data_IF_433285222523
#
_entry.id   IF_433285222523
#
_cell.length_a   1.000
_cell.length_b   1.000
_cell.length_c   1.000
_cell.angle_alpha   90.00
_cell.angle_beta   90.00
_cell.angle_gamma   90.00
#
_symmetry.space_group_name_H-M   'P 1'
#
loop_
_entity.id
_entity.type
_entity.pdbx_description
1 polymer ?
#
# COMPACT_ATOMS: atom_id res chain seq x y z
N UNK A 1 30.93 9.62 -28.99
CA UNK A 1 30.71 9.24 -27.66
C UNK A 1 28.88 9.19 -27.55
N UNK A 2 28.19 8.88 -27.90
CA UNK A 2 26.66 8.52 -28.38
C UNK A 2 26.12 6.71 -27.99
N UNK A 3 27.15 6.06 -27.63
CA UNK A 3 26.37 4.84 -28.10
C UNK A 3 26.48 4.30 -26.76
N UNK A 4 26.62 4.31 -25.90
CA UNK A 4 26.37 3.98 -24.62
C UNK A 4 24.43 4.41 -23.71
N UNK A 5 24.48 5.53 -24.37
CA UNK A 5 22.92 6.21 -24.51
C UNK A 5 21.91 5.19 -24.54
N UNK A 6 22.12 4.89 -25.43
CA UNK A 6 21.01 4.09 -26.21
C UNK A 6 20.87 2.70 -25.58
N UNK A 7 21.86 2.28 -25.46
CA UNK A 7 22.18 0.80 -24.63
C UNK A 7 21.33 0.80 -23.39
N UNK A 8 21.90 2.33 -22.68
CA UNK A 8 20.73 2.42 -21.27
C UNK A 8 19.32 2.36 -21.38
N UNK A 9 19.12 3.34 -22.35
CA UNK A 9 17.57 3.47 -22.80
C UNK A 9 16.82 2.22 -23.09
N UNK A 10 17.68 1.32 -23.57
CA UNK A 10 17.01 0.03 -24.50
C UNK A 10 17.02 -0.98 -23.10
N UNK A 11 17.71 -0.95 -22.16
CA UNK A 11 17.77 -1.76 -21.03
C UNK A 11 16.68 -1.57 -20.51
N UNK A 12 16.00 -0.19 -20.30
CA UNK A 12 15.09 0.35 -19.38
C UNK A 12 13.72 -0.06 -20.48
N UNK A 13 13.66 0.19 -21.14
CA UNK A 13 12.95 -0.27 -21.97
C UNK A 13 12.14 -2.32 -21.87
N UNK A 14 13.32 -2.52 -21.91
CA UNK A 14 13.22 -4.22 -21.75
C UNK A 14 12.76 -4.41 -20.33
N UNK A 15 12.72 -3.55 -19.25
CA UNK A 15 12.42 -4.16 -17.79
C UNK A 15 11.13 -3.32 -17.74
N UNK A 16 10.37 -2.70 -18.12
CA UNK A 16 9.25 -2.22 -18.30
C UNK A 16 8.37 -3.04 -19.12
N UNK A 17 8.71 -3.88 -20.00
CA UNK A 17 8.04 -4.96 -20.71
C UNK A 17 7.98 -6.26 -19.69
N UNK A 18 8.80 -6.21 -19.09
CA UNK A 18 8.26 -7.54 -18.30
C UNK A 18 7.60 -7.75 -17.00
N UNK A 19 7.14 -6.72 -17.27
CA UNK A 19 5.90 -6.36 -15.95
C UNK A 19 4.11 -6.45 -16.66
N UNK A 20 4.33 -6.63 -18.11
CA UNK A 20 3.15 -6.97 -18.01
C UNK A 20 2.71 -8.46 -19.12
N UNK A 21 3.30 -9.60 -17.47
CA UNK A 21 2.76 -10.75 -17.76
C UNK A 21 1.13 -10.76 -17.11
N UNK A 22 0.11 -9.93 -17.66
CA UNK A 22 -0.86 -9.66 -17.85
C UNK A 22 -1.54 -11.43 -18.04
N UNK A 23 -1.18 -12.17 -17.10
CA UNK A 23 -2.48 -13.35 -16.95
C UNK A 23 -3.30 -13.05 -16.78
N UNK A 24 -4.46 -12.65 -18.07
CA UNK A 24 -5.99 -12.93 -18.25
C UNK A 24 -5.85 -13.84 -19.14
N UNK A 25 -6.64 -15.21 -18.97
CA UNK A 25 -8.15 -15.05 -18.37
C UNK A 25 -8.18 -16.75 -18.09
N UNK A 26 -9.05 -17.11 -16.80
CA UNK A 26 -10.02 -17.53 -17.04
C UNK A 26 -11.04 -17.26 -15.83
N UNK A 27 -11.91 -16.33 -16.50
CA UNK A 27 -13.16 -16.35 -15.71
C UNK A 27 -14.30 -17.86 -15.54
N UNK A 28 -13.96 -18.31 -15.05
CA UNK A 28 -14.95 -19.37 -14.40
C UNK A 28 -16.05 -18.56 -13.97
N UNK A 29 -17.50 -18.59 -14.82
CA UNK A 29 -18.38 -17.81 -14.42
C UNK A 29 -19.05 -19.12 -13.73
N UNK A 30 -19.42 -19.11 -13.06
CA UNK A 30 -20.70 -19.79 -11.53
C UNK A 30 -19.88 -20.01 -10.19
N UNK A 31 -20.11 -20.88 -9.27
CA UNK A 31 -21.27 -19.71 -8.32
C UNK A 31 -20.59 -20.02 -7.10
N UNK A 32 -21.23 -18.53 -6.13
CA UNK A 32 -21.16 -18.45 -4.44
C UNK A 32 -20.33 -19.18 -3.84
N UNK A 33 -19.54 -18.94 -2.80
CA UNK A 33 -18.56 -19.69 -1.69
C UNK A 33 -17.33 -20.30 -2.57
N UNK A 34 -16.36 -19.54 -3.74
CA UNK A 34 -14.77 -20.01 -3.14
C UNK A 34 -14.51 -18.72 -2.62
N UNK A 35 -14.20 -19.71 -1.02
CA UNK A 35 -13.43 -19.04 0.37
C UNK A 35 -12.20 -19.30 -0.23
N UNK A 36 -11.51 -18.96 -1.14
CA UNK A 36 -9.93 -18.49 -1.03
C UNK A 36 -9.27 -18.47 0.33
N UNK A 37 -8.28 -19.52 1.04
CA UNK A 37 -8.07 -19.26 2.01
C UNK A 37 -6.76 -17.94 2.21
N UNK A 38 -7.65 -17.00 3.27
CA UNK A 38 -6.87 -15.85 3.33
C UNK A 38 -5.36 -16.15 3.02
N UNK A 39 -4.82 -15.66 2.10
CA UNK A 39 -3.70 -15.83 2.33
C UNK A 39 -2.41 -15.11 3.15
N UNK A 40 -3.28 -14.60 4.01
CA UNK A 40 -2.17 -13.06 4.79
C UNK A 40 -2.32 -14.16 6.29
N UNK A 41 -1.17 -14.46 6.71
CA UNK A 41 -0.93 -15.04 8.10
C UNK A 41 -0.99 -13.68 9.20
N UNK A 42 -1.31 -14.12 10.45
CA UNK A 42 -1.29 -13.35 11.22
C UNK A 42 -0.19 -12.23 11.36
N UNK A 43 1.18 -13.32 11.29
CA UNK A 43 2.58 -12.63 11.73
C UNK A 43 2.74 -11.57 10.21
N UNK A 44 1.89 -11.71 9.39
CA UNK A 44 2.12 -10.66 8.12
C UNK A 44 1.11 -9.19 8.72
N UNK A 45 -0.01 -9.57 9.07
CA UNK A 45 -0.67 -8.36 9.53
C UNK A 45 -0.42 -7.54 10.43
N UNK A 46 -0.02 -8.44 11.51
CA UNK A 46 0.89 -7.75 12.72
C UNK A 46 2.42 -7.36 12.04
N UNK A 47 2.78 -7.30 11.36
CA UNK A 47 3.92 -6.76 10.91
C UNK A 47 3.28 -5.54 9.62
N UNK A 48 2.86 -5.93 9.07
CA UNK A 48 1.74 -4.76 8.54
C UNK A 48 1.32 -3.14 9.55
N UNK A 49 0.33 -3.87 10.11
CA UNK A 49 0.24 -2.98 11.61
C UNK A 49 1.06 -2.05 12.20
N UNK A 50 1.94 -2.49 12.54
CA UNK A 50 3.50 -2.16 13.22
C UNK A 50 4.11 -1.20 12.50
N UNK A 51 4.04 -1.76 10.98
CA UNK A 51 4.86 -0.51 10.29
C UNK A 51 3.91 0.34 9.65
N UNK A 52 2.04 0.36 9.34
CA UNK A 52 1.53 1.56 9.79
C UNK A 52 1.57 2.09 10.99
N UNK A 53 1.93 2.17 12.08
CA UNK A 53 1.73 2.37 13.64
C UNK A 53 3.08 2.99 13.54
N UNK A 54 4.46 2.96 13.20
CA UNK A 54 5.90 3.47 12.58
C UNK A 54 5.11 4.96 12.16
N UNK A 55 4.47 4.48 10.56
CA UNK A 55 4.91 5.43 10.03
C UNK A 55 3.88 6.97 10.13
N UNK A 56 2.63 6.58 11.34
CA UNK A 56 1.58 7.38 11.86
C UNK A 56 2.27 7.95 12.77
N UNK A 57 3.33 7.10 13.78
CA UNK A 57 3.94 8.09 14.71
C UNK A 57 4.81 9.22 14.09
N UNK A 58 5.59 8.52 12.84
CA UNK A 58 6.73 9.32 12.30
C UNK A 58 6.17 10.73 11.78
N UNK A 59 4.97 10.80 11.51
CA UNK A 59 4.05 12.03 10.72
C UNK A 59 3.72 12.84 11.84
N UNK A 60 3.86 12.51 13.09
CA UNK A 60 2.87 13.30 14.49
C UNK A 60 1.44 13.26 14.01
N UNK A 61 0.80 13.97 15.19
CA UNK A 61 -0.45 14.67 14.50
C UNK A 61 -0.24 16.26 14.33
N UNK A 62 -0.27 16.64 12.97
CA UNK A 62 -0.66 17.24 12.18
C UNK A 62 -1.82 17.99 11.80
N UNK A 63 -3.01 17.39 12.50
CA UNK A 63 -4.46 18.01 12.47
C UNK A 63 -4.70 17.79 10.85
N UNK A 64 -3.98 17.23 10.03
CA UNK A 64 -4.62 17.13 8.25
C UNK A 64 -5.23 15.96 8.14
N UNK A 65 -6.25 16.21 7.16
CA UNK A 65 -7.55 15.25 7.16
C UNK A 65 -7.07 14.19 6.68
N UNK A 66 -5.82 13.90 5.91
CA UNK A 66 -5.29 12.82 5.78
C UNK A 66 -4.55 11.73 7.09
N UNK A 67 -3.93 12.57 7.70
CA UNK A 67 -3.70 11.99 9.07
C UNK A 67 -4.60 11.39 9.88
N UNK A 68 -5.79 12.43 10.21
CA UNK A 68 -6.85 11.96 10.55
C UNK A 68 -7.16 10.40 10.32
N UNK A 69 -7.35 10.15 8.66
CA UNK A 69 -7.87 9.22 7.86
C UNK A 69 -6.97 8.08 8.18
N UNK A 70 -5.26 8.24 8.11
CA UNK A 70 -4.83 7.14 8.67
C UNK A 70 -4.77 6.56 10.22
N UNK A 71 -5.03 7.19 11.12
CA UNK A 71 -5.48 7.41 12.29
C UNK A 71 -6.58 6.38 12.22
N UNK A 72 -8.20 6.54 11.81
CA UNK A 72 -8.92 5.56 11.84
C UNK A 72 -8.93 4.54 11.12
N UNK A 73 -8.37 4.41 9.86
CA UNK A 73 -8.06 3.00 9.03
C UNK A 73 -7.23 2.09 9.91
N UNK A 74 -5.94 2.75 10.69
CA UNK A 74 -5.20 2.21 11.45
C UNK A 74 -5.80 1.36 12.54
N UNK A 75 -6.85 2.04 13.23
CA UNK A 75 -7.66 1.64 14.13
C UNK A 75 -8.30 0.36 14.00
N UNK A 76 -9.02 0.77 12.67
CA UNK A 76 -10.15 -0.34 12.01
C UNK A 76 -9.01 -1.62 12.02
N UNK A 77 -7.78 -1.00 11.33
CA UNK A 77 -6.99 -2.57 10.47
C UNK A 77 -6.44 -3.49 12.03
N UNK A 78 -6.85 -2.73 13.68
CA UNK A 78 -6.01 -3.33 14.61
C UNK A 78 -7.56 -4.23 15.31
N UNK A 79 -8.92 -3.87 15.17
CA UNK A 79 -10.14 -4.32 15.72
C UNK A 79 -10.10 -5.64 14.58
N UNK A 80 -9.65 -5.60 13.41
CA UNK A 80 -9.99 -6.46 12.28
C UNK A 80 -8.79 -7.67 12.62
N UNK A 81 -7.53 -7.40 13.21
CA UNK A 81 -6.80 -8.01 13.77
C UNK A 81 -6.92 -8.59 14.67
N UNK A 82 -7.99 -7.96 16.10
CA UNK A 82 -8.42 -8.90 17.34
C UNK A 82 -10.07 -9.84 16.77
N UNK A 83 -10.13 -9.34 15.50
CA UNK A 83 -11.28 -9.95 15.17
C UNK A 83 -10.90 -11.45 14.02
N UNK A 84 -9.64 -11.50 14.61
CA UNK A 84 -8.73 -12.40 13.56
C UNK A 84 -9.22 -12.35 11.61
N UNK A 85 -9.67 -11.61 11.39
CA UNK A 85 -9.81 -11.04 10.32
C UNK A 85 -8.34 -11.18 9.32
N UNK A 86 -7.46 -11.17 9.41
CA UNK A 86 -6.01 -10.80 9.18
C UNK A 86 -5.68 -10.40 7.71
N UNK A 87 -6.71 -11.06 6.50
CA UNK A 87 -6.54 -10.36 5.45
C UNK A 87 -7.25 -8.91 5.63
N UNK A 88 -8.37 -8.85 6.20
CA UNK A 88 -8.49 -7.50 6.04
C UNK A 88 -7.92 -6.24 7.04
N UNK A 89 -7.20 -6.83 8.37
CA UNK A 89 -6.36 -6.22 9.03
C UNK A 89 -4.74 -5.44 8.40
N UNK A 90 -4.62 -6.31 6.97
CA UNK A 90 -3.13 -6.58 6.55
C UNK A 90 -4.27 -5.36 5.45
N UNK A 91 -4.72 -5.45 4.95
CA UNK A 91 -5.34 -4.34 3.94
C UNK A 91 -5.56 -3.39 4.30
N UNK A 92 -6.32 -3.70 5.44
CA UNK A 92 -6.32 -1.87 6.70
C UNK A 92 -5.04 -0.98 6.68
N UNK A 93 -4.15 -2.25 7.56
CA UNK A 93 -2.67 -1.39 7.56
C UNK A 93 -2.22 -0.97 6.24
N UNK A 94 -2.49 -1.58 5.15
CA UNK A 94 -1.01 -0.60 4.25
C UNK A 94 -2.40 0.29 3.88
N UNK A 95 -3.31 0.52 3.74
CA UNK A 95 -4.13 1.63 3.34
C UNK A 95 -4.26 2.84 4.62
N UNK A 96 -3.73 2.65 5.86
CA UNK A 96 -3.08 3.23 6.97
C UNK A 96 -1.97 3.81 6.26
N UNK A 97 -0.68 3.16 6.46
CA UNK A 97 0.25 3.44 5.67
C UNK A 97 0.40 4.49 4.16
N UNK A 98 -0.68 4.60 3.24
CA UNK A 98 -0.71 4.89 2.09
C UNK A 98 -1.27 6.19 2.57
N UNK A 99 -2.06 6.45 3.32
CA UNK A 99 -2.24 7.90 4.09
C UNK A 99 -1.44 8.60 4.43
N UNK A 100 -0.33 8.07 5.26
CA UNK A 100 0.83 8.74 6.05
C UNK A 100 1.49 8.99 4.81
N UNK A 101 1.77 8.15 4.21
CA UNK A 101 2.75 8.65 2.59
C UNK A 101 1.98 9.96 2.05
N UNK A 102 0.56 10.08 1.76
CA UNK A 102 -0.14 11.15 1.14
C UNK A 102 0.06 12.23 1.89
N UNK A 103 -0.22 11.91 3.58
CA UNK A 103 0.11 13.25 3.90
C UNK A 103 1.57 13.85 4.49
N UNK A 104 2.73 13.06 4.27
CA UNK A 104 3.78 13.42 4.36
C UNK A 104 4.16 13.98 2.96
N UNK A 105 3.55 13.82 1.60
CA UNK A 105 4.04 14.92 0.65
C UNK A 105 2.69 15.71 0.47
N UNK A 106 1.66 16.07 0.99
CA UNK A 106 1.26 17.23 1.01
C UNK A 106 1.70 18.20 2.07
N UNK A 107 2.47 17.70 3.33
CA UNK A 107 3.38 18.20 4.01
C UNK A 107 4.64 19.38 3.35
N UNK A 108 5.36 18.18 2.43
CA UNK A 108 6.65 18.62 1.74
C UNK A 108 6.43 19.33 0.48
N UNK A 109 4.85 19.28 0.04
CA UNK A 109 4.46 20.33 -1.20
C UNK A 109 4.26 21.62 -0.69
N UNK A 110 3.44 21.41 0.47
CA UNK A 110 3.30 22.60 0.67
C UNK A 110 4.17 23.58 1.96
N UNK A 111 5.54 22.98 2.11
CA UNK A 111 7.11 23.52 2.76
C UNK A 111 7.47 24.26 1.28
N UNK A 112 7.46 23.37 0.05
CA UNK A 112 7.69 23.65 -1.06
C UNK A 112 7.18 25.05 -1.90
N UNK A 113 5.73 25.42 -1.07
CA UNK A 113 5.13 26.29 -1.35
C UNK A 113 4.48 25.66 -2.54
N UNK A 114 4.21 24.67 -2.81
CA UNK A 114 3.49 24.31 -4.10
C UNK A 114 1.92 24.28 -3.38
N UNK A 115 0.81 25.09 -4.48
CA UNK A 115 -0.44 25.21 -4.11
C UNK A 115 -0.87 24.03 -4.75
#
# INVERSE_FOLDING_TARGET
MMRHTRLLLAMLALAVMAGYGCGSSKVADDPRDIIYPSSVEKADADAAIADAQAAYTALGEDGSAETGKAKEVLDKAKEFAIEKEYEAAWAAAIKAKSYCALSKVLQQSRAAGLK
#
